data_IF_568081941166
#
_entry.id   IF_568081941166
#
_cell.length_a   1.000
_cell.length_b   1.000
_cell.length_c   1.000
_cell.angle_alpha   90.00
_cell.angle_beta   90.00
_cell.angle_gamma   90.00
#
_symmetry.space_group_name_H-M   'P 1'
#
loop_
_entity.id
_entity.type
_entity.pdbx_description
1 polymer ?
#
# COMPACT_ATOMS: atom_id res chain seq x y z
N UNK A 1 6.62 -9.24 -16.35
CA UNK A 1 6.10 -7.87 -15.34
C UNK A 1 6.65 -6.94 -16.14
N UNK A 2 6.03 -5.64 -15.79
CA UNK A 2 6.39 -4.44 -16.15
C UNK A 2 7.55 -4.10 -15.30
N UNK A 3 9.06 -3.48 -15.93
CA UNK A 3 9.75 -3.52 -14.67
C UNK A 3 10.33 -2.18 -15.47
N UNK A 4 10.52 -0.95 -14.38
CA UNK A 4 11.17 0.41 -14.42
C UNK A 4 12.70 0.32 -14.47
N UNK A 5 13.27 0.52 -15.58
CA UNK A 5 15.04 0.15 -14.99
C UNK A 5 15.34 1.82 -15.03
N UNK A 6 16.54 2.45 -14.57
CA UNK A 6 16.41 3.79 -14.51
C UNK A 6 18.16 3.07 -14.21
N UNK A 7 18.61 3.74 -15.48
CA UNK A 7 20.15 3.75 -15.76
C UNK A 7 21.41 4.48 -14.92
N UNK A 8 22.75 4.05 -15.28
CA UNK A 8 23.68 4.51 -14.39
C UNK A 8 24.15 5.98 -14.94
N UNK A 9 24.87 6.45 -14.15
CA UNK A 9 25.79 8.11 -15.34
C UNK A 9 26.48 7.76 -16.86
N UNK A 10 26.50 8.10 -17.70
CA UNK A 10 26.93 7.88 -18.98
C UNK A 10 26.47 6.93 -19.70
N UNK A 11 25.19 6.18 -19.15
CA UNK A 11 24.55 5.15 -19.72
C UNK A 11 23.40 5.54 -20.74
N UNK A 12 23.30 4.68 -21.42
CA UNK A 12 21.71 5.21 -22.49
C UNK A 12 21.02 4.00 -22.23
N UNK A 13 19.90 4.34 -22.86
CA UNK A 13 18.71 3.39 -22.66
C UNK A 13 18.80 2.03 -23.76
N UNK A 14 18.48 0.82 -23.05
CA UNK A 14 18.47 -0.37 -24.33
C UNK A 14 19.97 -0.86 -23.91
N UNK A 15 21.04 -0.70 -22.70
CA UNK A 15 22.21 -1.47 -21.97
C UNK A 15 21.90 -2.80 -22.37
N UNK A 16 22.61 -3.24 -21.82
CA UNK A 16 23.12 -5.07 -21.33
C UNK A 16 21.95 -5.48 -20.74
N UNK A 17 22.13 -4.65 -19.55
CA UNK A 17 20.91 -5.13 -18.39
C UNK A 17 19.47 -5.26 -18.93
N UNK A 18 18.59 -4.04 -19.42
CA UNK A 18 17.56 -3.90 -19.89
C UNK A 18 17.47 -4.89 -21.29
N UNK A 19 18.20 -4.93 -21.86
CA UNK A 19 18.29 -5.86 -22.80
C UNK A 19 18.17 -7.36 -22.14
N UNK A 20 18.89 -7.98 -21.46
CA UNK A 20 18.75 -9.29 -21.03
C UNK A 20 17.54 -9.51 -20.32
N UNK A 21 16.94 -8.60 -19.31
CA UNK A 21 15.76 -8.61 -18.87
C UNK A 21 14.32 -8.85 -19.99
N UNK A 22 15.03 -7.94 -20.88
CA UNK A 22 13.69 -8.07 -21.97
C UNK A 22 13.66 -9.44 -22.88
N UNK A 23 15.07 -9.97 -23.09
CA UNK A 23 14.91 -11.42 -23.60
C UNK A 23 14.47 -12.50 -22.81
N UNK A 24 14.12 -12.24 -21.74
CA UNK A 24 13.59 -13.05 -20.79
C UNK A 24 11.96 -12.59 -20.43
N UNK A 25 11.65 -12.02 -21.18
CA UNK A 25 10.08 -11.86 -21.64
C UNK A 25 9.36 -10.99 -20.83
N UNK A 26 9.98 -9.94 -19.64
CA UNK A 26 10.03 -8.78 -19.70
C UNK A 26 9.20 -7.42 -20.32
N UNK A 27 8.39 -7.01 -19.83
CA UNK A 27 8.39 -5.14 -20.69
C UNK A 27 9.12 -4.59 -19.37
N UNK A 28 10.01 -4.03 -20.59
CA UNK A 28 10.88 -3.03 -20.05
C UNK A 28 11.23 -2.06 -19.78
N UNK A 29 10.69 -0.50 -19.73
CA UNK A 29 10.89 0.62 -19.38
C UNK A 29 12.07 1.65 -18.86
N UNK A 30 12.58 2.22 -19.97
CA UNK A 30 14.19 2.22 -19.47
C UNK A 30 13.98 3.85 -20.04
N UNK A 31 13.43 5.19 -19.29
CA UNK A 31 13.86 6.54 -19.63
C UNK A 31 15.17 6.94 -19.83
N UNK A 32 15.38 7.81 -20.97
CA UNK A 32 16.72 8.06 -21.13
C UNK A 32 16.54 9.33 -19.75
N UNK A 33 17.84 9.47 -18.94
CA UNK A 33 17.89 10.03 -17.53
C UNK A 33 19.24 11.11 -18.33
N UNK A 34 18.76 12.59 -17.72
CA UNK A 34 20.05 13.31 -18.02
C UNK A 34 20.85 13.11 -17.04
N UNK A 35 21.96 13.42 -17.24
CA UNK A 35 23.46 12.81 -16.56
C UNK A 35 23.74 14.41 -15.63
N UNK A 36 23.31 15.23 -15.70
CA UNK A 36 24.46 16.47 -15.27
C UNK A 36 23.26 17.16 -14.48
N UNK A 37 21.84 16.66 -14.16
CA UNK A 37 20.76 16.89 -13.57
C UNK A 37 19.86 16.07 -13.23
N UNK A 38 20.27 15.71 -11.43
CA UNK A 38 19.79 14.59 -10.69
C UNK A 38 18.35 14.96 -10.54
N UNK A 39 18.17 15.70 -9.93
CA UNK A 39 16.52 16.58 -9.49
C UNK A 39 15.68 15.87 -10.73
N UNK A 40 16.37 16.32 -12.21
CA UNK A 40 14.96 16.28 -13.20
C UNK A 40 15.58 15.09 -13.60
N UNK A 41 16.49 14.01 -13.64
CA UNK A 41 16.70 12.46 -13.77
C UNK A 41 15.10 11.39 -12.73
N UNK A 42 15.45 12.74 -11.42
CA UNK A 42 14.21 11.51 -9.96
C UNK A 42 12.88 11.93 -10.82
N UNK A 43 12.61 13.78 -11.41
CA UNK A 43 11.66 13.80 -11.57
C UNK A 43 11.21 12.52 -13.13
N UNK A 44 12.00 12.44 -14.15
CA UNK A 44 11.61 11.60 -15.10
C UNK A 44 11.44 10.28 -14.67
N UNK A 45 11.88 10.01 -13.80
CA UNK A 45 11.68 8.13 -13.84
C UNK A 45 10.43 8.50 -12.66
N UNK A 46 9.85 9.35 -11.74
CA UNK A 46 8.78 9.44 -10.94
C UNK A 46 7.73 9.38 -11.95
N UNK A 47 7.50 10.50 -12.77
CA UNK A 47 6.46 10.37 -14.13
C UNK A 47 6.26 8.94 -14.96
N UNK A 48 7.47 8.21 -15.36
CA UNK A 48 7.38 7.18 -15.79
C UNK A 48 6.78 5.90 -14.80
N UNK A 49 7.11 6.25 -13.81
CA UNK A 49 6.69 5.50 -12.72
C UNK A 49 4.96 4.88 -12.24
N UNK A 50 4.52 6.81 -12.38
CA UNK A 50 3.28 7.17 -12.13
C UNK A 50 2.35 6.80 -13.02
N UNK A 51 3.02 6.59 -14.37
CA UNK A 51 1.76 6.63 -15.34
C UNK A 51 1.89 5.29 -16.35
N UNK A 52 3.39 4.63 -15.79
CA UNK A 52 3.32 2.98 -16.01
C UNK A 52 2.97 1.90 -14.67
N UNK A 53 3.21 2.38 -13.79
CA UNK A 53 2.74 1.33 -12.58
C UNK A 53 3.63 0.05 -12.42
N UNK A 54 4.80 0.23 -12.59
CA UNK A 54 5.46 -0.70 -12.91
C UNK A 54 5.62 -1.97 -11.67
N UNK A 55 5.92 -3.18 -11.69
CA UNK A 55 5.62 -4.41 -10.90
C UNK A 55 7.26 -4.38 -10.27
N UNK A 56 8.16 -3.50 -10.34
CA UNK A 56 9.57 -3.88 -9.81
C UNK A 56 10.37 -2.14 -10.60
N UNK A 57 11.09 -1.90 -9.59
CA UNK A 57 12.05 -0.20 -9.97
C UNK A 57 13.64 -0.89 -9.84
N UNK A 58 14.17 -1.06 -11.08
CA UNK A 58 15.44 -1.30 -10.37
C UNK A 58 16.53 -0.19 -11.00
N UNK A 59 17.24 -0.22 -10.25
CA UNK A 59 18.31 1.55 -10.08
C UNK A 59 19.77 0.46 -10.64
N UNK A 60 20.55 1.11 -11.36
CA UNK A 60 21.91 0.72 -11.57
C UNK A 60 22.67 2.04 -11.54
N UNK A 61 23.74 1.74 -10.31
CA UNK A 61 24.63 3.06 -10.35
C UNK A 61 24.05 4.50 -9.48
N UNK A 62 24.63 5.36 -10.48
CA UNK A 62 23.68 6.44 -10.04
C UNK A 62 21.72 6.70 -10.45
N UNK A 63 21.42 5.32 -11.32
CA UNK A 63 19.98 5.24 -11.41
C UNK A 63 19.80 4.34 -10.31
N UNK A 64 20.39 3.46 -9.28
CA UNK A 64 19.93 3.57 -8.14
C UNK A 64 19.41 4.25 -6.79
N UNK A 65 20.75 5.28 -6.60
CA UNK A 65 20.17 6.25 -6.46
C UNK A 65 19.12 7.07 -6.79
N UNK A 66 18.42 7.58 -8.02
CA UNK A 66 17.15 7.95 -8.49
C UNK A 66 15.93 7.24 -7.92
N UNK A 67 16.45 5.95 -8.41
CA UNK A 67 15.26 4.52 -7.63
C UNK A 67 15.04 5.17 -6.47
N UNK A 68 16.13 5.12 -5.78
CA UNK A 68 15.40 5.91 -3.89
C UNK A 68 15.20 6.80 -3.50
N UNK A 69 15.37 7.71 -4.51
CA UNK A 69 14.79 9.49 -4.49
C UNK A 69 13.39 9.71 -4.97
N UNK A 70 12.46 8.13 -6.05
CA UNK A 70 11.02 8.46 -6.05
C UNK A 70 10.30 7.74 -5.08
N UNK A 71 9.17 8.50 -5.17
CA UNK A 71 8.04 7.81 -4.33
C UNK A 71 7.47 6.55 -5.15
N UNK A 72 8.27 5.44 -5.08
CA UNK A 72 7.87 4.51 -5.18
C UNK A 72 6.89 3.27 -4.47
N UNK A 73 5.89 3.43 -3.23
CA UNK A 73 5.44 3.28 -2.35
C UNK A 73 6.00 1.85 -2.02
N UNK A 74 5.23 1.26 -1.95
CA UNK A 74 5.71 -0.46 -1.47
C UNK A 74 6.29 -1.47 -2.68
N UNK A 75 6.52 -0.91 -3.93
CA UNK A 75 6.62 -1.25 -4.99
C UNK A 75 8.12 -1.88 -5.26
N UNK A 76 8.39 -3.49 -5.03
CA UNK A 76 9.87 -4.19 -5.26
C UNK A 76 11.22 -3.16 -6.08
N UNK A 77 12.45 -2.58 -5.33
CA UNK A 77 13.16 -2.43 -5.47
C UNK A 77 14.45 -3.75 -5.69
N UNK A 78 15.09 -3.46 -7.07
CA UNK A 78 16.67 -4.00 -7.13
C UNK A 78 17.45 -3.27 -7.31
N UNK A 79 18.36 -2.79 -6.48
CA UNK A 79 19.54 -2.19 -6.84
C UNK A 79 20.90 -2.68 -7.02
N UNK A 80 21.47 -2.37 -8.32
CA UNK A 80 22.89 -2.88 -8.61
C UNK A 80 23.55 -1.64 -7.91
N UNK A 81 24.94 -1.78 -7.32
CA UNK A 81 25.85 -1.12 -7.01
C UNK A 81 25.60 0.45 -6.51
N UNK A 82 24.25 0.45 -5.74
CA UNK A 82 23.72 1.46 -5.39
C UNK A 82 24.59 2.94 -5.23
N UNK A 83 24.58 4.20 -6.09
CA UNK A 83 25.78 5.22 -5.34
C UNK A 83 25.30 6.89 -4.68
N UNK A 84 23.83 5.96 -4.04
CA UNK A 84 23.42 6.56 -2.97
C UNK A 84 23.94 7.85 -2.04
N UNK A 85 25.06 7.43 -1.50
CA UNK A 85 26.31 8.47 -0.68
C UNK A 85 26.39 9.38 -1.89
N UNK A 86 26.63 9.52 -3.23
CA UNK A 86 27.07 10.43 -4.28
C UNK A 86 26.23 11.39 -5.09
N UNK A 87 24.81 10.73 -4.50
CA UNK A 87 23.38 11.03 -5.32
C UNK A 87 22.74 11.32 -4.48
N UNK A 88 21.54 12.22 -5.09
CA UNK A 88 20.26 12.48 -3.84
C UNK A 88 20.37 12.45 -2.34
N UNK A 89 19.48 12.18 -1.66
CA UNK A 89 19.08 12.67 0.18
C UNK A 89 19.03 11.05 0.88
N UNK A 90 18.04 10.46 -0.30
CA UNK A 90 17.51 8.96 0.47
C UNK A 90 18.58 8.02 0.95
N UNK A 91 18.84 8.00 2.65
CA UNK A 91 19.57 6.98 2.83
C UNK A 91 19.30 5.90 3.68
N UNK A 92 17.91 5.30 3.30
CA UNK A 92 17.30 4.39 3.62
C UNK A 92 16.50 3.81 2.57
N UNK A 93 16.01 2.61 2.49
CA UNK A 93 15.11 1.87 1.75
C UNK A 93 14.12 0.88 2.28
N UNK A 94 13.01 0.39 2.02
CA UNK A 94 12.21 -0.30 2.41
C UNK A 94 12.34 -1.70 2.33
N UNK A 95 11.38 -2.91 2.95
CA UNK A 95 11.88 -3.81 3.44
C UNK A 95 11.73 -4.55 1.77
N UNK A 96 11.11 -4.48 0.74
CA UNK A 96 10.94 -5.19 -0.06
C UNK A 96 12.13 -5.05 -1.59
N UNK A 97 13.61 -4.87 -0.59
CA UNK A 97 14.77 -4.29 -1.77
C UNK A 97 15.46 -5.57 -1.90
N UNK A 98 15.98 -5.75 -2.76
CA UNK A 98 17.51 -6.23 -2.82
C UNK A 98 18.22 -5.30 -3.45
N UNK A 99 19.39 -5.89 -3.13
CA UNK A 99 20.98 -4.92 -3.46
C UNK A 99 21.94 -6.06 -4.00
N UNK A 100 22.03 -6.14 -5.77
CA UNK A 100 22.93 -6.97 -5.99
C UNK A 100 24.62 -6.06 -5.91
N UNK A 101 25.80 -6.17 -5.50
CA UNK A 101 26.97 -5.65 -5.28
C UNK A 101 27.98 -6.52 -5.27
N UNK A 102 29.20 -6.53 -6.33
CA UNK A 102 30.77 -6.78 -6.11
C UNK A 102 31.08 -6.24 -5.28
N UNK A 103 32.31 -7.27 -4.51
CA UNK A 103 33.28 -7.01 -3.63
C UNK A 103 34.44 -6.35 -4.45
N UNK A 104 34.61 -6.87 -5.61
CA UNK A 104 35.89 -5.64 -6.61
C UNK A 104 35.52 -4.80 -7.18
N UNK A 105 33.96 -4.25 -7.23
CA UNK A 105 33.46 -2.87 -7.12
C UNK A 105 34.33 -1.33 -6.95
N UNK A 106 35.35 -1.11 -7.94
CA UNK A 106 35.79 -0.07 -7.63
C UNK A 106 35.71 1.41 -7.95
N UNK A 107 34.19 1.59 -8.13
CA UNK A 107 33.69 2.98 -8.69
C UNK A 107 32.39 2.95 -7.27
N UNK A 108 32.10 2.55 -6.56
CA UNK A 108 30.86 2.27 -5.64
C UNK A 108 31.68 1.35 -4.65
N UNK A 109 31.96 2.01 -3.30
CA UNK A 109 32.33 1.09 -2.33
C UNK A 109 31.46 0.04 -1.79
N UNK A 110 32.08 -1.07 -1.19
CA UNK A 110 30.83 -2.50 -1.26
C UNK A 110 30.49 -1.69 0.01
N UNK A 111 30.93 -1.08 1.11
CA UNK A 111 30.55 -0.56 2.08
C UNK A 111 29.53 -0.25 2.43
N UNK A 112 29.55 1.16 1.12
CA UNK A 112 28.39 1.79 0.98
C UNK A 112 27.03 1.10 1.08
N UNK A 113 26.88 -0.34 0.21
CA UNK A 113 25.91 -1.05 0.52
C UNK A 113 25.60 -1.94 1.73
N UNK A 114 26.80 -2.34 2.36
CA UNK A 114 26.49 -2.59 3.75
C UNK A 114 25.82 -1.69 4.75
N UNK A 115 26.18 -0.41 4.55
CA UNK A 115 25.70 0.56 5.65
C UNK A 115 23.80 1.03 5.18
N UNK A 116 23.57 1.10 4.02
CA UNK A 116 22.35 0.66 3.48
C UNK A 116 21.75 -0.12 3.98
N UNK A 117 22.32 -1.38 3.88
CA UNK A 117 21.41 -2.54 4.55
C UNK A 117 21.21 -2.19 6.52
N UNK A 118 22.11 -1.66 6.95
CA UNK A 118 22.21 -1.24 8.45
C UNK A 118 21.53 -0.10 8.56
N UNK A 119 21.16 0.65 7.87
CA UNK A 119 20.12 1.55 8.39
C UNK A 119 18.74 1.68 7.71
N UNK A 120 18.63 0.51 7.46
CA UNK A 120 16.87 -0.05 6.36
C UNK A 120 16.40 -0.98 7.21
N UNK A 121 15.23 -1.56 7.15
CA UNK A 121 14.33 -2.56 7.74
C UNK A 121 14.99 -3.94 6.89
N UNK A 122 16.18 -3.86 6.57
CA UNK A 122 16.41 -5.17 5.61
C UNK A 122 17.27 -6.41 6.32
N UNK A 123 16.50 -7.53 6.50
CA UNK A 123 17.73 -8.87 6.22
C UNK A 123 19.05 -8.83 5.88
N UNK A 124 20.06 -9.02 6.40
CA UNK A 124 21.56 -8.80 5.42
C UNK A 124 21.39 -9.77 4.51
N UNK A 125 20.49 -10.77 4.71
CA UNK A 125 20.71 -11.90 2.93
C UNK A 125 19.94 -10.47 2.07
N UNK A 126 19.14 -9.79 2.20
CA UNK A 126 19.06 -8.61 0.69
C UNK A 126 20.37 -8.02 0.40
N UNK A 127 21.88 -8.07 0.90
CA UNK A 127 22.90 -7.62 0.30
C UNK A 127 23.24 -8.97 -0.08
N UNK A 128 23.05 -9.30 -1.86
CA UNK A 128 23.99 -10.06 -2.47
C UNK A 128 25.31 -10.13 -2.75
N UNK A 129 26.19 -10.29 -2.71
CA UNK A 129 27.64 -10.25 -3.04
C UNK A 129 27.47 -11.33 -4.24
N UNK A 130 28.14 -10.38 -5.93
CA UNK A 130 27.66 -10.95 -6.73
C UNK A 130 28.43 -10.06 -7.54
N UNK A 131 29.40 -11.20 -8.66
CA UNK A 131 29.87 -10.08 -9.90
C UNK A 131 31.51 -9.71 -9.68
N UNK A 132 32.29 -9.47 -10.80
CA UNK A 132 33.53 -9.18 -10.15
C UNK A 132 34.09 -7.90 -10.91
N UNK A 133 33.16 -7.05 -11.07
CA UNK A 133 33.30 -5.42 -11.60
C UNK A 133 32.20 -4.58 -10.66
N UNK A 134 32.39 -3.39 -11.09
CA UNK A 134 31.39 -2.38 -11.16
C UNK A 134 29.80 -2.67 -11.94
N UNK A 135 30.48 -3.08 -13.28
CA UNK A 135 29.87 -3.34 -13.84
C UNK A 135 28.18 -4.41 -13.85
N UNK A 136 28.71 -5.33 -13.42
CA UNK A 136 27.61 -6.85 -13.37
C UNK A 136 26.92 -6.54 -14.45
N UNK A 137 27.88 -6.92 -15.71
CA UNK A 137 27.53 -7.03 -16.93
C UNK A 137 27.84 -8.62 -17.38
N UNK A 138 28.49 -9.50 -16.54
CA UNK A 138 28.54 -10.63 -16.76
C UNK A 138 27.08 -11.72 -16.67
N UNK A 139 27.17 -12.72 -16.72
CA UNK A 139 25.93 -14.17 -16.78
C UNK A 139 25.25 -14.14 -15.66
N UNK A 140 26.60 -14.71 -14.10
CA UNK A 140 25.74 -14.61 -13.41
C UNK A 140 25.15 -13.78 -12.74
N UNK A 141 25.86 -12.21 -12.69
CA UNK A 141 24.99 -11.03 -12.07
C UNK A 141 24.02 -10.38 -13.09
N UNK A 142 23.88 -10.88 -14.17
CA UNK A 142 22.32 -10.64 -15.17
C UNK A 142 21.80 -11.84 -14.73
N UNK A 143 21.76 -12.94 -14.09
CA UNK A 143 21.35 -14.16 -14.06
C UNK A 143 20.60 -13.62 -12.29
N UNK A 144 21.47 -13.01 -11.20
CA UNK A 144 21.01 -12.66 -10.11
C UNK A 144 20.32 -11.66 -10.28
N UNK A 145 20.26 -10.51 -11.55
CA UNK A 145 19.35 -9.40 -11.74
C UNK A 145 17.95 -9.86 -11.95
N UNK A 146 18.11 -11.13 -12.46
CA UNK A 146 16.73 -11.63 -13.33
C UNK A 146 15.64 -12.48 -11.98
N UNK A 147 16.60 -12.82 -11.41
CA UNK A 147 16.16 -13.71 -10.08
C UNK A 147 15.83 -12.20 -9.13
N UNK A 148 16.28 -11.27 -9.40
CA UNK A 148 15.58 -10.22 -8.23
C UNK A 148 14.34 -10.00 -8.50
N UNK A 149 14.67 -9.86 -9.91
CA UNK A 149 13.26 -8.95 -10.34
C UNK A 149 12.07 -9.82 -10.38
N UNK A 150 12.74 -11.30 -10.53
CA UNK A 150 11.76 -12.51 -9.83
C UNK A 150 11.21 -12.99 -8.53
N UNK A 151 12.40 -12.74 -8.03
CA UNK A 151 11.89 -12.96 -6.55
C UNK A 151 11.18 -11.56 -5.68
N UNK A 152 11.47 -10.25 -6.75
CA UNK A 152 10.96 -9.32 -6.44
C UNK A 152 9.03 -9.36 -6.47
N UNK A 153 8.46 -10.22 -6.74
CA UNK A 153 7.79 -11.07 -6.67
C UNK A 153 7.95 -12.07 -5.45
N UNK A 154 8.11 -11.38 -4.61
CA UNK A 154 8.43 -12.37 -3.41
C UNK A 154 6.75 -12.69 -3.67
N UNK A 155 7.09 -14.58 -3.81
CA UNK A 155 5.79 -15.16 -3.07
C UNK A 155 5.87 -14.54 -1.97
N UNK A 156 4.91 -13.60 -1.73
CA UNK A 156 3.88 -12.96 -0.68
C UNK A 156 3.47 -14.42 -0.26
N UNK A 157 4.04 -15.23 0.58
CA UNK A 157 2.95 -16.72 1.00
C UNK A 157 2.06 -16.44 1.50
N UNK A 158 0.88 -16.59 0.34
CA UNK A 158 -0.26 -16.02 1.02
C UNK A 158 -1.02 -16.44 2.22
N UNK A 159 -0.82 -15.41 3.39
CA UNK A 159 -1.22 -15.51 4.41
C UNK A 159 -2.45 -15.72 4.47
N UNK A 160 -2.92 -17.53 5.24
CA UNK A 160 -4.03 -17.36 5.36
C UNK A 160 -4.99 -16.29 6.66
N UNK A 161 -6.15 -16.07 5.70
CA UNK A 161 -6.95 -15.06 6.31
C UNK A 161 -8.25 -15.29 6.73
N UNK A 162 -8.68 -15.53 7.54
CA UNK A 162 -10.28 -15.94 8.00
C UNK A 162 -10.94 -14.31 7.85
N UNK A 163 -11.82 -14.79 7.06
CA UNK A 163 -13.16 -13.87 6.89
C UNK A 163 -14.07 -14.05 7.38
N UNK A 164 -14.98 -13.26 8.20
CA UNK A 164 -16.21 -13.53 9.35
C UNK A 164 -17.13 -12.34 8.17
N UNK A 165 -18.05 -12.84 8.21
CA UNK A 165 -19.48 -12.84 7.58
C UNK A 165 -20.31 -12.79 8.76
N UNK A 166 -20.60 -11.07 8.80
CA UNK A 166 -21.63 -10.50 10.48
C UNK A 166 -22.99 -10.34 9.87
N UNK A 167 -24.40 -10.55 10.37
CA UNK A 167 -25.45 -9.80 10.02
C UNK A 167 -26.51 -9.13 11.29
N UNK A 168 -27.05 -8.39 11.04
CA UNK A 168 -28.36 -8.25 11.64
C UNK A 168 -29.57 -8.30 11.04
N UNK A 169 -30.69 -8.95 11.57
CA UNK A 169 -31.49 -9.12 11.14
C UNK A 169 -32.83 -8.07 12.04
N UNK A 170 -32.40 -7.82 12.59
CA UNK A 170 -33.28 -6.89 13.97
C UNK A 170 -32.44 -5.97 14.38
N UNK A 171 -32.92 -4.88 14.75
CA UNK A 171 -31.87 -3.76 15.76
C UNK A 171 -31.63 -4.26 16.74
N UNK A 172 -30.73 -4.06 17.37
CA UNK A 172 -30.14 -4.23 18.56
C UNK A 172 -30.64 -3.37 19.46
N UNK A 173 -30.93 -4.16 20.57
CA UNK A 173 -31.63 -3.59 22.06
C UNK A 173 -30.53 -3.36 23.05
N UNK A 174 -28.86 -3.14 22.75
CA UNK A 174 -27.89 -2.73 22.97
C UNK A 174 -28.42 -1.17 23.71
N UNK A 175 -28.03 -0.95 24.74
CA UNK A 175 -27.34 0.19 25.02
C UNK A 175 -26.23 0.63 25.26
N UNK A 176 -25.93 2.23 24.34
CA UNK A 176 -24.39 2.20 24.86
C UNK A 176 -24.53 3.79 25.76
N UNK A 177 -23.37 4.40 26.06
CA UNK A 177 -23.27 5.45 27.27
C UNK A 177 -23.68 6.72 26.08
N UNK A 178 -24.30 7.60 26.50
CA UNK A 178 -24.43 8.91 25.95
C UNK A 178 -22.96 9.44 25.44
N UNK A 179 -23.15 10.39 23.90
CA UNK A 179 -21.08 10.36 23.69
C UNK A 179 -21.06 11.57 24.42
N UNK A 180 -19.87 11.97 24.49
CA UNK A 180 -19.19 12.94 24.74
C UNK A 180 -19.89 14.01 24.09
N UNK A 181 -19.97 15.77 24.40
CA UNK A 181 -20.47 16.38 24.04
C UNK A 181 -19.61 17.09 22.59
N UNK A 182 -18.22 16.71 22.43
CA UNK A 182 -17.17 17.16 20.91
C UNK A 182 -17.54 16.30 20.51
N UNK A 183 -18.64 15.10 20.39
CA UNK A 183 -18.77 14.13 19.26
C UNK A 183 -19.75 14.57 18.16
N UNK A 184 -19.22 14.64 17.10
CA UNK A 184 -20.43 14.84 15.14
C UNK A 184 -19.90 13.81 14.41
N UNK A 185 -21.05 13.34 14.41
CA UNK A 185 -20.93 12.51 13.13
C UNK A 185 -21.64 13.28 11.70
N UNK A 186 -20.79 13.19 10.61
CA UNK A 186 -21.43 14.07 9.42
C UNK A 186 -21.16 13.19 8.55
N UNK A 187 -22.51 13.47 7.86
CA UNK A 187 -22.88 12.80 6.55
C UNK A 187 -22.18 13.27 5.50
N UNK A 188 -20.82 13.13 4.86
CA UNK A 188 -20.67 14.12 3.44
C UNK A 188 -20.90 13.49 2.38
N UNK A 189 -21.62 14.63 1.77
CA UNK A 189 -22.06 14.47 0.22
C UNK A 189 -21.28 14.87 -0.59
N UNK A 190 -21.21 13.82 -1.87
CA UNK A 190 -20.33 14.15 -2.69
C UNK A 190 -18.71 13.89 -2.50
N UNK A 191 -18.21 12.78 -1.84
CA UNK A 191 -16.66 13.13 -1.20
C UNK A 191 -16.11 13.33 -2.25
N UNK A 192 -14.82 13.96 -2.58
CA UNK A 192 -14.07 13.99 -3.62
C UNK A 192 -13.20 12.93 -3.26
N UNK A 193 -12.25 12.15 -4.48
CA UNK A 193 -11.57 11.36 -3.97
C UNK A 193 -10.21 11.66 -3.19
N UNK A 194 -9.52 12.48 -3.60
CA UNK A 194 -8.39 12.66 -2.16
C UNK A 194 -9.12 12.90 -1.32
N UNK A 195 -10.34 13.55 -0.86
CA UNK A 195 -10.76 13.53 0.42
C UNK A 195 -11.33 11.92 1.47
N UNK A 196 -11.58 11.04 0.34
CA UNK A 196 -11.71 9.28 0.62
C UNK A 196 -10.68 8.89 0.87
N UNK A 197 -9.67 8.65 -0.02
CA UNK A 197 -8.50 8.40 0.09
C UNK A 197 -7.58 8.85 1.06
N UNK A 198 -7.98 9.79 1.83
CA UNK A 198 -7.23 10.29 2.99
C UNK A 198 -7.32 9.71 4.38
N UNK A 199 -8.78 9.61 4.12
CA UNK A 199 -9.60 8.77 5.49
C UNK A 199 -9.29 7.05 5.19
N UNK A 200 -9.27 6.63 4.31
CA UNK A 200 -9.36 5.45 3.66
C UNK A 200 -7.61 4.79 3.99
N UNK A 201 -7.10 5.82 3.68
CA UNK A 201 -5.99 5.26 3.87
C UNK A 201 -5.27 5.76 5.45
N UNK A 202 -5.77 6.84 6.58
CA UNK A 202 -5.31 6.92 7.51
C UNK A 202 -6.05 5.72 8.57
N UNK A 203 -7.14 5.68 8.03
CA UNK A 203 -7.90 4.50 9.35
C UNK A 203 -7.09 2.78 8.32
N UNK A 204 -7.29 2.33 7.93
CA UNK A 204 -6.32 1.20 7.02
C UNK A 204 -5.41 1.12 6.85
N UNK A 205 -4.36 1.91 7.15
CA UNK A 205 -2.61 1.75 6.87
C UNK A 205 -2.07 0.06 7.28
N UNK A 206 -2.48 0.38 8.63
CA UNK A 206 -2.22 -0.54 9.78
C UNK A 206 -3.09 -2.48 9.37
N UNK A 207 -3.98 -1.80 8.65
CA UNK A 207 -5.29 -3.44 8.62
C UNK A 207 -4.85 -3.70 7.16
N UNK A 208 -4.12 -3.28 6.30
CA UNK A 208 -3.83 -3.79 4.92
C UNK A 208 -5.11 -3.67 3.84
N UNK A 209 -5.96 -2.66 4.13
CA UNK A 209 -7.26 -2.41 3.61
C UNK A 209 -6.62 -1.89 1.66
N UNK A 210 -7.17 -3.14 1.43
CA UNK A 210 -6.83 -3.26 -0.56
C UNK A 210 -8.05 -2.63 -1.18
N UNK A 211 -9.51 -2.85 -1.25
CA UNK A 211 -10.60 -3.16 -1.50
C UNK A 211 -10.58 -1.66 -2.70
N UNK A 212 -10.06 -0.90 -2.07
CA UNK A 212 -10.64 0.72 -2.76
C UNK A 212 -9.37 1.66 -3.08
N UNK A 213 -8.13 0.76 -2.83
CA UNK A 213 -6.75 1.09 -3.38
C UNK A 213 -6.39 1.13 -4.83
N UNK A 214 -7.31 -0.62 -4.99
CA UNK A 214 -7.52 -1.17 -6.38
C UNK A 214 -8.26 -0.58 -7.86
N UNK A 215 -8.88 0.75 -6.61
CA UNK A 215 -9.77 1.31 -8.16
C UNK A 215 -9.09 2.30 -8.70
N UNK A 216 -9.19 2.69 -9.77
CA UNK A 216 -8.80 4.04 -10.59
C UNK A 216 -9.31 5.08 -9.59
N UNK A 217 -8.93 6.44 -10.10
CA UNK A 217 -9.65 7.11 -9.28
C UNK A 217 -10.96 7.67 -10.02
N UNK A 218 -11.71 7.40 -11.55
CA UNK A 218 -12.87 7.22 -12.25
C UNK A 218 -13.79 6.07 -11.61
N UNK A 219 -13.36 5.20 -11.01
CA UNK A 219 -13.97 3.38 -10.57
C UNK A 219 -14.44 4.29 -9.04
N UNK A 220 -13.55 4.60 -8.23
CA UNK A 220 -13.49 4.77 -6.96
C UNK A 220 -14.48 6.28 -6.75
N UNK A 221 -14.64 7.69 -7.83
CA UNK A 221 -15.17 8.15 -7.59
C UNK A 221 -16.74 7.98 -7.93
N UNK A 222 -17.12 7.31 -9.28
CA UNK A 222 -18.00 6.76 -9.50
C UNK A 222 -18.92 5.46 -8.13
N UNK A 223 -18.26 5.13 -7.60
CA UNK A 223 -18.55 4.76 -6.15
C UNK A 223 -18.99 5.24 -4.89
N UNK A 224 -17.68 6.05 -4.44
CA UNK A 224 -18.46 7.42 -3.25
C UNK A 224 -19.24 7.90 -3.69
N UNK A 225 -19.28 8.26 -4.76
CA UNK A 225 -20.33 9.10 -5.08
C UNK A 225 -21.70 8.74 -5.62
N UNK A 226 -22.10 7.81 -5.69
CA UNK A 226 -23.34 6.71 -5.92
C UNK A 226 -24.58 7.69 -4.20
N UNK A 227 -25.82 8.45 -4.52
CA UNK A 227 -26.38 8.86 -4.18
C UNK A 227 -26.67 7.48 -2.43
N UNK A 228 -26.41 6.76 -2.78
CA UNK A 228 -27.04 5.57 -2.11
C UNK A 228 -25.40 4.87 -1.43
N UNK A 229 -24.31 5.07 -1.64
CA UNK A 229 -23.16 4.98 -1.01
C UNK A 229 -22.93 5.94 -0.29
N UNK A 230 -23.19 6.04 0.89
CA UNK A 230 -22.92 7.18 2.38
C UNK A 230 -21.44 7.10 2.80
N UNK A 231 -20.98 8.07 2.88
CA UNK A 231 -19.91 8.67 4.04
C UNK A 231 -20.47 9.71 5.23
N UNK A 232 -19.80 8.56 6.11
CA UNK A 232 -20.39 9.06 7.41
C UNK A 232 -18.72 9.11 8.25
N UNK A 233 -18.64 10.50 8.38
CA UNK A 233 -17.25 10.91 9.17
C UNK A 233 -17.73 11.43 10.89
N UNK A 234 -16.91 10.39 11.39
CA UNK A 234 -17.06 11.13 12.49
C UNK A 234 -15.89 12.21 13.28
N UNK A 235 -16.17 13.16 14.03
CA UNK A 235 -15.35 14.67 14.40
C UNK A 235 -15.22 14.33 15.99
N UNK A 236 -13.89 15.00 16.40
CA UNK A 236 -13.68 15.56 17.76
C UNK A 236 -13.29 16.45 17.72
N UNK A 237 -13.97 17.53 18.28
CA UNK A 237 -13.67 19.00 18.49
C UNK A 237 -13.59 19.54 17.05
N UNK A 238 -14.47 18.91 15.83
CA UNK A 238 -14.37 19.26 14.86
C UNK A 238 -12.53 18.44 13.85
N UNK A 239 -12.28 17.59 14.78
CA UNK A 239 -11.14 17.37 13.93
C UNK A 239 -11.31 15.47 13.67
N UNK A 240 -11.17 15.24 11.89
CA UNK A 240 -11.44 13.80 11.88
C UNK A 240 -11.22 12.62 12.74
N UNK A 241 -11.80 12.07 13.39
CA UNK A 241 -11.68 11.14 14.29
C UNK A 241 -11.93 9.64 13.26
N UNK A 242 -12.74 9.22 12.50
CA UNK A 242 -12.51 8.18 11.95
C UNK A 242 -14.27 8.24 10.95
N UNK A 243 -14.33 7.15 10.48
CA UNK A 243 -15.67 6.90 9.22
C UNK A 243 -16.07 5.67 9.21
N UNK A 244 -17.71 5.87 8.73
CA UNK A 244 -18.35 4.53 8.04
C UNK A 244 -18.77 4.76 6.96
N UNK A 245 -18.28 3.87 5.88
CA UNK A 245 -19.11 3.62 4.90
C UNK A 245 -20.18 2.53 4.52
N UNK A 246 -21.49 2.91 3.65
CA UNK A 246 -22.52 2.42 3.54
C UNK A 246 -22.95 2.52 2.84
N UNK A 247 -23.17 1.07 2.12
CA UNK A 247 -24.03 0.81 1.08
C UNK A 247 -25.09 0.44 0.85
N UNK A 248 -26.01 0.97 0.45
CA UNK A 248 -27.42 0.96 0.14
C UNK A 248 -27.85 0.33 -1.31
N UNK A 249 -26.85 0.41 -2.50
CA UNK A 249 -27.68 -0.01 -3.75
C UNK A 249 -28.30 -1.21 -3.84
N UNK A 250 -28.18 -2.50 -3.03
CA UNK A 250 -29.05 -3.34 -3.09
C UNK A 250 -30.27 -3.03 -2.29
N UNK A 251 -31.29 -3.46 -2.58
CA UNK A 251 -32.49 -3.77 -2.40
C UNK A 251 -32.62 -4.20 -1.29
N UNK A 252 -33.74 -3.24 0.34
CA UNK A 252 -33.61 -4.20 1.61
C UNK A 252 -32.61 -4.21 2.34
N UNK A 253 -30.94 -3.88 1.76
CA UNK A 253 -30.28 -4.70 2.57
C UNK A 253 -29.15 -3.55 2.63
N UNK A 254 -28.30 -3.27 3.46
CA UNK A 254 -26.96 -2.47 4.08
C UNK A 254 -26.30 -2.84 4.52
N UNK A 255 -25.14 -2.67 3.45
CA UNK A 255 -23.45 -3.39 3.57
C UNK A 255 -22.48 -1.99 4.94
N UNK A 256 -22.20 -2.70 5.86
CA UNK A 256 -21.30 -1.62 6.10
C UNK A 256 -19.77 -2.09 5.38
N UNK A 257 -19.41 -1.00 4.97
CA UNK A 257 -18.42 -1.75 3.78
C UNK A 257 -16.68 -1.37 4.51
N UNK A 258 -16.86 0.18 5.32
CA UNK A 258 -16.07 0.14 5.93
C UNK A 258 -16.02 0.93 7.20
N UNK A 259 -15.37 1.03 8.19
CA UNK A 259 -15.63 1.26 9.34
C UNK A 259 -14.19 1.42 10.38
N UNK A 260 -13.98 2.47 11.14
CA UNK A 260 -12.78 2.81 11.55
C UNK A 260 -12.75 3.93 12.18
N UNK A 261 -11.48 3.86 13.00
CA UNK A 261 -10.94 5.03 13.54
C UNK A 261 -9.58 5.83 13.42
N UNK A 262 -9.43 6.56 13.22
CA UNK A 262 -7.89 7.54 13.39
C UNK A 262 -6.96 7.06 14.14
N UNK A 263 -6.13 6.65 14.05
CA UNK A 263 -4.81 5.69 14.95
C UNK A 263 -4.72 6.91 16.26
N UNK A 264 -4.60 8.15 16.46
CA UNK A 264 -4.83 9.23 17.55
C UNK A 264 -6.33 8.87 18.56
N UNK A 265 -7.48 8.32 18.09
CA UNK A 265 -8.92 8.55 18.57
C UNK A 265 -8.79 7.05 19.41
N UNK A 266 -8.24 6.06 18.83
CA UNK A 266 -7.97 4.63 19.51
C UNK A 266 -8.36 4.39 20.78
N UNK A 267 -8.60 3.60 22.21
CA UNK A 267 -9.10 3.61 23.55
C UNK A 267 -9.26 4.58 23.91
N UNK A 268 -10.44 5.46 23.00
CA UNK A 268 -10.66 6.50 24.05
C UNK A 268 -12.14 6.69 24.43
N UNK A 269 -12.39 5.27 23.73
CA UNK A 269 -13.94 4.67 24.20
C UNK A 269 -15.35 5.11 23.15
N UNK A 270 -14.63 6.40 22.40
CA UNK A 270 -15.74 6.88 21.13
C UNK A 270 -15.82 5.66 20.05
N UNK A 271 -15.47 4.88 19.49
CA UNK A 271 -16.01 3.78 18.36
C UNK A 271 -17.17 3.26 18.82
N UNK A 272 -17.29 3.02 20.36
CA UNK A 272 -18.57 2.26 20.37
C UNK A 272 -19.47 3.13 20.43
N UNK A 273 -19.66 4.40 20.74
CA UNK A 273 -20.73 4.85 20.30
C UNK A 273 -20.95 5.60 18.83
N UNK A 274 -19.56 5.56 18.03
CA UNK A 274 -19.52 5.75 16.46
C UNK A 274 -20.66 4.81 15.96
N UNK A 275 -20.17 3.48 16.09
CA UNK A 275 -20.93 2.22 15.82
C UNK A 275 -22.32 2.25 16.48
N UNK A 276 -22.44 2.84 17.30
CA UNK A 276 -24.23 2.43 17.85
C UNK A 276 -25.06 3.59 16.85
N UNK A 277 -24.57 5.10 16.99
CA UNK A 277 -24.68 5.64 15.73
C UNK A 277 -25.32 5.59 14.15
N UNK A 278 -23.82 4.83 13.74
CA UNK A 278 -23.89 4.06 12.63
C UNK A 278 -25.10 3.01 12.47
N UNK A 279 -25.41 2.24 13.49
CA UNK A 279 -26.59 1.16 13.82
C UNK A 279 -27.85 1.94 13.48
N UNK A 280 -28.02 2.80 14.09
CA UNK A 280 -29.27 3.87 14.06
C UNK A 280 -29.74 4.00 12.88
N UNK A 281 -28.38 4.57 12.34
CA UNK A 281 -28.97 5.29 10.53
C UNK A 281 -29.37 4.13 9.77
N UNK A 282 -28.26 3.19 9.77
CA UNK A 282 -28.86 2.38 8.99
C UNK A 282 -30.05 1.83 9.41
N UNK A 283 -30.73 1.22 10.64
CA UNK A 283 -31.95 1.05 11.04
C UNK A 283 -33.24 1.84 10.55
N UNK A 284 -32.13 3.48 10.62
CA UNK A 284 -33.58 4.48 10.12
C UNK A 284 -34.05 4.13 8.86
N UNK A 285 -33.61 3.13 7.99
CA UNK A 285 -33.93 3.10 6.62
C UNK A 285 -34.58 1.89 6.33
N UNK A 286 -35.27 1.11 7.48
CA UNK A 286 -36.16 0.61 7.93
C UNK A 286 -35.45 -0.92 6.81
N UNK A 287 -34.17 -1.49 6.71
CA UNK A 287 -33.42 -2.51 6.42
C UNK A 287 -34.25 -4.08 6.31
N UNK A 288 -34.15 -5.35 5.59
CA UNK A 288 -34.07 -6.28 5.90
C UNK A 288 -32.98 -6.79 6.39
N UNK A 289 -32.21 -6.12 6.66
CA UNK A 289 -30.62 -6.49 6.52
C UNK A 289 -29.80 -5.64 6.85
N UNK A 290 -29.07 -5.81 7.82
CA UNK A 290 -27.19 -4.94 7.95
C UNK A 290 -26.33 -5.85 7.86
N UNK A 291 -25.65 -5.75 7.10
CA UNK A 291 -24.19 -6.84 7.66
C UNK A 291 -22.84 -5.75 6.86
N UNK A 292 -21.70 -7.30 7.39
CA UNK A 292 -20.49 -6.25 7.29
C UNK A 292 -19.63 -7.91 7.11
N UNK A 293 -18.55 -7.58 6.21
CA UNK A 293 -17.30 -8.48 6.92
C UNK A 293 -15.78 -7.90 7.36
N UNK A 294 -15.62 -8.39 8.17
CA UNK A 294 -13.96 -8.38 8.73
C UNK A 294 -13.35 -9.71 8.90
N UNK A 295 -11.64 -9.59 8.71
CA UNK A 295 -11.18 -10.76 9.19
C UNK A 295 -9.86 -10.30 10.22
N UNK A 296 -9.27 -11.42 10.11
CA UNK A 296 -7.89 -11.75 10.77
C UNK A 296 -6.85 -10.89 11.25
N UNK A 297 -6.92 -9.87 9.85
CA UNK A 297 -6.15 -8.48 9.46
C UNK A 297 -6.77 -7.34 10.20
N UNK A 298 -7.57 -7.65 10.17
CA UNK A 298 -8.34 -6.48 10.92
C UNK A 298 -7.80 -6.40 12.43
N UNK A 299 -8.26 -4.88 13.14
CA UNK A 299 -8.04 -4.57 14.71
C UNK A 299 -8.56 -5.96 15.12
N UNK A 300 -7.65 -6.10 16.41
CA UNK A 300 -7.79 -7.52 16.92
C UNK A 300 -8.77 -7.92 17.68
N UNK A 301 -10.15 -6.19 18.29
CA UNK A 301 -10.95 -6.72 19.13
C UNK A 301 -12.23 -6.30 17.82
N UNK A 302 -12.14 -5.91 16.50
CA UNK A 302 -12.92 -5.70 15.55
C UNK A 302 -14.46 -6.45 15.66
N UNK A 303 -13.94 -8.01 15.45
CA UNK A 303 -15.00 -9.20 15.42
C UNK A 303 -15.86 -8.85 17.09
N UNK A 304 -14.86 -9.03 17.73
CA UNK A 304 -15.53 -8.86 19.30
C UNK A 304 -16.73 -7.96 19.61
N UNK A 305 -16.50 -6.73 18.81
CA UNK A 305 -16.93 -5.19 19.07
C UNK A 305 -18.42 -5.49 18.27
N UNK A 306 -18.13 -5.90 16.76
CA UNK A 306 -19.34 -6.08 16.15
C UNK A 306 -20.19 -7.58 16.88
N UNK A 307 -20.05 -8.21 17.17
CA UNK A 307 -20.60 -9.78 18.10
C UNK A 307 -20.97 -8.68 19.44
N UNK A 308 -20.90 -7.60 19.56
CA UNK A 308 -21.46 -6.88 20.91
C UNK A 308 -22.12 -6.41 20.78
N UNK A 309 -22.09 -5.90 19.78
CA UNK A 309 -23.09 -4.37 19.14
C UNK A 309 -24.39 -5.59 18.40
N UNK A 310 -24.27 -6.45 18.25
CA UNK A 310 -25.79 -7.39 18.07
C UNK A 310 -25.56 -8.22 16.68
N UNK A 311 -24.19 -8.24 15.81
CA UNK A 311 -24.38 -8.88 14.97
C UNK A 311 -24.05 -10.10 15.22
N UNK A 312 -24.46 -11.25 14.49
CA UNK A 312 -24.70 -12.18 14.47
C UNK A 312 -23.74 -12.93 13.31
N UNK A 313 -22.47 -13.80 13.26
CA UNK A 313 -21.76 -14.23 12.61
C UNK A 313 -22.53 -15.33 11.35
N UNK A 314 -22.98 -15.21 10.09
CA UNK A 314 -23.85 -16.16 9.54
C UNK A 314 -22.58 -17.19 8.35
N UNK A 315 -21.36 -16.73 8.37
CA UNK A 315 -20.14 -17.64 7.03
C UNK A 315 -18.96 -17.11 7.48
N UNK A 316 -18.15 -17.92 7.37
CA UNK A 316 -17.02 -18.24 7.56
C UNK A 316 -15.72 -18.86 6.25
N UNK A 317 -15.15 -17.77 5.70
CA UNK A 317 -14.19 -18.14 5.07
C UNK A 317 -12.74 -17.90 5.02
N UNK A 318 -11.66 -19.40 4.58
CA UNK A 318 -10.37 -19.56 4.84
C UNK A 318 -9.59 -18.90 3.37
N UNK A 319 -9.12 -17.79 3.38
CA UNK A 319 -8.46 -17.14 1.76
C UNK A 319 -7.23 -17.16 1.95
N UNK A 320 -6.28 -17.13 1.17
CA UNK A 320 -5.02 -16.78 1.03
C UNK A 320 -4.62 -15.52 -0.01
N UNK A 321 -4.25 -14.66 1.05
CA UNK A 321 -4.15 -13.21 0.02
C UNK A 321 -2.62 -12.96 0.53
N UNK A 322 -2.34 -11.98 -1.14
CA UNK A 322 -1.09 -11.29 -0.70
C UNK A 322 -1.24 -10.11 -0.11
N UNK A 323 -0.06 -9.57 0.23
CA UNK A 323 -0.28 -8.31 1.22
C UNK A 323 0.19 -7.26 0.28
#
# INVERSE_FOLDING_TARGET
MKILFLHGWTSSPGGKKPRFLTSHGHTVLNPALPDDDFEAAVGIAQVEYDECSPHVVVGSSRGGAVAMNIDHGDTPLVLLCPAWKKWGSASKVHSKTVILHSKADDVIPFQDSVELVGNSPLPESALVQVGSDHRLADEEPLQKLLEACQTSDVDIEPIDVTVYYLEMLAQSNRSVPTPRDDLTVVHTQEPTVPYYRFLYNAVGKDYHWLNRRKLSDVELASTIQDPRNELHVLHVDGAEAGFAELDRRQPNEVELVQFGLLPAFIGQGIGKWFLQSTIDRVWSYQPNRFWLHTCSLDHAIALATYKKAGFVQFNEEEIRREL
#
